data_IF_741695424169
#
_entry.id   IF_741695424169
#
_cell.length_a   1.000
_cell.length_b   1.000
_cell.length_c   1.000
_cell.angle_alpha   90.00
_cell.angle_beta   90.00
_cell.angle_gamma   90.00
#
_symmetry.space_group_name_H-M   'P 1'
#
loop_
_entity.id
_entity.type
_entity.pdbx_description
1 polymer ?
#
# COMPACT_ATOMS: atom_id res chain seq x y z
N UNK A 1 -7.26 15.40 -0.10
CA UNK A 1 -7.34 14.20 0.01
C UNK A 1 -8.08 13.53 -0.51
N UNK A 2 -9.07 14.23 -1.56
CA UNK A 2 -9.49 13.24 -2.82
C UNK A 2 -8.00 12.97 -3.64
N UNK A 3 -7.18 13.49 -4.15
CA UNK A 3 -5.94 13.35 -5.04
C UNK A 3 -4.85 12.65 -4.11
N UNK A 4 -4.98 12.56 -2.84
CA UNK A 4 -4.23 11.55 -2.21
C UNK A 4 -5.14 10.35 -2.57
N UNK A 5 -6.24 10.04 -2.10
CA UNK A 5 -6.72 8.52 -2.27
C UNK A 5 -6.57 8.43 -3.57
N UNK A 6 -6.88 9.26 -5.11
CA UNK A 6 -6.01 8.38 -6.35
C UNK A 6 -5.16 8.45 -6.40
N UNK A 7 -4.27 9.45 -5.51
CA UNK A 7 -2.85 8.24 -5.98
C UNK A 7 -2.54 7.13 -5.48
N UNK A 8 -3.03 6.90 -4.79
CA UNK A 8 -2.97 5.58 -3.48
C UNK A 8 -3.42 4.40 -4.29
N UNK A 9 -4.92 4.49 -5.09
CA UNK A 9 -5.49 3.45 -5.97
C UNK A 9 -4.23 3.17 -6.81
N UNK A 10 -4.08 4.24 -7.56
CA UNK A 10 -2.90 4.00 -8.76
C UNK A 10 -1.49 3.22 -8.16
N UNK A 11 -1.34 3.78 -7.10
CA UNK A 11 0.38 3.19 -6.31
C UNK A 11 -0.28 1.43 -6.11
N UNK A 12 -1.33 1.46 -5.18
CA UNK A 12 -1.83 -0.30 -5.62
C UNK A 12 -1.97 -1.24 -6.58
N UNK A 13 -1.94 -0.40 -8.12
CA UNK A 13 -1.66 -1.21 -9.02
C UNK A 13 -0.28 -2.03 -9.68
N UNK A 14 0.34 -1.35 -9.00
CA UNK A 14 2.10 -1.65 -8.78
C UNK A 14 2.27 -2.59 -7.65
N UNK A 15 1.76 -2.05 -6.40
CA UNK A 15 2.21 -2.79 -4.93
C UNK A 15 1.60 -4.62 -4.70
N UNK A 16 0.20 -4.21 -5.21
CA UNK A 16 -0.43 -5.86 -4.84
C UNK A 16 0.30 -6.94 -5.28
N UNK A 17 -0.04 -6.85 -7.14
CA UNK A 17 1.22 -8.01 -7.85
C UNK A 17 2.23 -8.51 -7.05
N UNK A 18 3.48 -6.99 -6.53
CA UNK A 18 4.26 -7.76 -6.08
C UNK A 18 4.25 -8.24 -4.39
N UNK A 19 3.25 -7.64 -4.05
CA UNK A 19 2.61 -8.09 -2.57
C UNK A 19 2.34 -9.96 -2.68
N UNK A 20 1.15 -9.98 -3.45
CA UNK A 20 1.10 -11.50 -3.69
C UNK A 20 2.46 -12.18 -4.25
N UNK A 21 3.03 -12.25 -5.10
CA UNK A 21 4.58 -12.69 -5.20
C UNK A 21 5.22 -12.77 -3.97
N UNK A 22 5.45 -11.40 -2.84
CA UNK A 22 6.41 -11.68 -1.94
C UNK A 22 5.42 -13.08 -1.02
N UNK A 23 4.07 -12.99 -0.74
CA UNK A 23 3.38 -13.55 -0.11
C UNK A 23 3.46 -14.96 -0.19
N UNK A 24 3.52 -15.18 -1.45
CA UNK A 24 3.64 -16.75 -2.27
C UNK A 24 4.88 -17.15 -1.86
N UNK A 25 6.03 -16.28 -1.92
CA UNK A 25 7.65 -16.59 -1.98
C UNK A 25 7.61 -16.91 -0.23
N UNK A 26 7.07 -16.36 0.42
CA UNK A 26 7.15 -16.61 2.18
C UNK A 26 6.88 -18.17 2.48
N UNK A 27 5.26 -18.12 1.50
CA UNK A 27 4.75 -19.49 2.02
C UNK A 27 5.48 -20.81 1.46
N UNK A 28 6.60 -20.26 -0.21
CA UNK A 28 7.42 -21.22 -0.78
C UNK A 28 8.73 -20.96 -0.51
N UNK A 29 9.68 -20.62 0.27
CA UNK A 29 10.87 -20.22 0.23
C UNK A 29 11.83 -20.96 -0.56
N UNK A 30 11.32 -22.48 -1.16
CA UNK A 30 12.00 -23.08 -2.38
C UNK A 30 11.84 -22.57 -3.89
N UNK A 31 10.75 -21.86 -3.78
CA UNK A 31 10.83 -21.47 -5.10
C UNK A 31 10.88 -20.05 -5.61
N UNK A 32 12.01 -20.10 -6.48
CA UNK A 32 12.39 -18.62 -7.05
C UNK A 32 11.00 -17.16 -7.08
N UNK A 33 11.42 -16.56 -6.96
CA UNK A 33 10.20 -15.69 -7.34
C UNK A 33 9.80 -15.29 -8.95
N UNK A 34 10.90 -15.17 -9.76
CA UNK A 34 10.38 -15.95 -11.09
C UNK A 34 9.29 -16.63 -11.74
N UNK A 35 9.67 -18.18 -11.01
CA UNK A 35 8.51 -19.21 -11.04
C UNK A 35 7.51 -18.70 -10.38
N UNK A 36 7.28 -17.98 -9.21
CA UNK A 36 6.06 -18.27 -8.60
C UNK A 36 5.11 -17.20 -9.67
N UNK A 37 5.84 -15.99 -10.02
CA UNK A 37 5.14 -15.24 -10.85
C UNK A 37 4.95 -15.87 -11.97
N UNK A 38 5.32 -16.57 -13.08
CA UNK A 38 5.20 -17.08 -14.11
C UNK A 38 4.12 -18.26 -13.74
N UNK A 39 4.27 -19.05 -12.64
CA UNK A 39 2.98 -20.11 -12.34
C UNK A 39 2.12 -19.53 -12.04
N UNK A 40 2.15 -18.52 -11.18
CA UNK A 40 0.54 -17.40 -11.25
C UNK A 40 -0.11 -16.79 -11.85
N UNK A 41 0.44 -16.12 -13.31
CA UNK A 41 0.32 -16.27 -14.60
C UNK A 41 -0.44 -16.79 -15.15
N UNK A 42 0.19 -18.13 -15.27
CA UNK A 42 -0.32 -19.18 -16.36
C UNK A 42 -1.33 -19.98 -15.64
N UNK A 43 -1.56 -20.43 -14.34
CA UNK A 43 -2.52 -21.03 -13.81
C UNK A 43 -3.78 -19.86 -13.48
N UNK A 44 -3.79 -18.84 -13.09
CA UNK A 44 -4.48 -17.54 -12.02
C UNK A 44 -4.88 -16.63 -13.38
N UNK A 45 -3.64 -16.36 -13.73
CA UNK A 45 -3.87 -15.18 -15.37
C UNK A 45 -3.22 -13.66 -14.22
N UNK A 46 -3.80 -12.86 -14.72
CA UNK A 46 -3.73 -11.54 -14.44
C UNK A 46 -4.70 -11.30 -13.20
N UNK A 47 -5.28 -11.96 -13.38
CA UNK A 47 -6.49 -11.87 -11.63
C UNK A 47 -6.28 -12.04 -10.52
N UNK A 48 -5.15 -13.06 -10.90
CA UNK A 48 -4.64 -14.23 -9.72
C UNK A 48 -3.39 -13.06 -8.55
N UNK A 49 -2.90 -11.93 -9.94
CA UNK A 49 -2.01 -11.04 -9.24
C UNK A 49 -2.79 -9.90 -8.71
N UNK A 50 -4.01 -9.49 -8.63
CA UNK A 50 -4.75 -8.69 -8.19
C UNK A 50 -5.21 -9.01 -6.99
N UNK A 51 -5.64 -10.39 -6.98
CA UNK A 51 -5.87 -10.99 -6.22
C UNK A 51 -5.82 -10.00 -4.31
N UNK A 52 -6.68 -9.16 -3.95
CA UNK A 52 -6.98 -8.47 -2.76
C UNK A 52 -6.71 -7.50 -3.12
N UNK A 53 -6.81 -6.26 -4.16
CA UNK A 53 -6.50 -5.32 -4.66
C UNK A 53 -7.34 -4.66 -4.42
N UNK A 54 -9.14 -4.92 -4.16
CA UNK A 54 -10.07 -4.58 -3.27
C UNK A 54 -10.23 -4.31 -1.79
N UNK A 55 -9.27 -5.07 -1.04
CA UNK A 55 -9.35 -4.85 0.15
C UNK A 55 -8.17 -3.96 0.59
N UNK A 56 -6.76 -3.62 -0.33
CA UNK A 56 -5.84 -3.00 -0.15
C UNK A 56 -6.19 -1.66 -0.10
N UNK A 57 -7.02 -1.38 -1.43
CA UNK A 57 -7.50 0.24 -1.88
C UNK A 57 -8.60 0.55 -0.31
N UNK A 58 -9.63 -0.58 -0.14
CA UNK A 58 -10.49 -0.27 1.01
C UNK A 58 -9.74 -0.02 2.93
N UNK A 59 -8.11 -0.65 2.61
CA UNK A 59 -7.45 -0.49 3.68
C UNK A 59 -6.48 1.35 3.38
N UNK A 60 -6.25 1.59 2.69
CA UNK A 60 -5.46 2.66 2.62
C UNK A 60 -6.33 3.89 2.13
N UNK A 61 -7.65 3.59 1.95
CA UNK A 61 -8.68 5.10 2.19
C UNK A 61 -8.80 5.35 3.67
N UNK A 62 -9.20 4.25 4.48
CA UNK A 62 -9.63 4.62 5.86
C UNK A 62 -8.21 5.25 6.44
N UNK A 63 -7.04 4.79 5.72
CA UNK A 63 -5.70 5.00 6.88
C UNK A 63 -5.55 6.25 6.28
N UNK A 64 -5.28 7.06 4.97
CA UNK A 64 -4.93 8.29 5.26
C UNK A 64 -6.01 9.37 5.41
N UNK A 65 -7.60 8.68 5.02
CA UNK A 65 -8.59 9.89 6.40
C UNK A 65 -8.19 10.20 7.48
N UNK A 66 -7.39 8.95 8.32
CA UNK A 66 -7.44 9.64 9.45
C UNK A 66 -5.49 9.77 9.57
N UNK A 67 -4.81 9.55 8.86
CA UNK A 67 -3.48 9.59 8.77
C UNK A 67 -3.22 11.59 8.80
N UNK A 68 -4.10 11.65 7.43
CA UNK A 68 -3.58 13.46 7.28
C UNK A 68 -3.80 14.15 8.25
N UNK A 69 -5.38 13.97 8.94
CA UNK A 69 -5.90 14.74 10.59
C UNK A 69 -4.67 14.66 11.64
N UNK A 70 -4.55 13.30 11.51
CA UNK A 70 -3.85 13.23 13.04
C UNK A 70 -2.33 13.58 12.47
N UNK A 71 -1.74 13.95 11.37
CA UNK A 71 -0.82 14.74 11.18
C UNK A 71 -0.84 15.95 11.68
N UNK A 72 -1.40 16.38 10.91
CA UNK A 72 -1.98 18.01 11.17
C UNK A 72 -2.03 18.22 12.15
N UNK A 73 -2.79 17.87 13.39
CA UNK A 73 -3.55 18.01 14.56
C UNK A 73 -1.73 17.86 15.37
N UNK A 74 -1.24 17.13 15.50
CA UNK A 74 0.33 17.12 15.98
C UNK A 74 1.26 18.16 15.47
N UNK A 75 0.98 18.62 14.32
CA UNK A 75 2.25 19.53 14.12
C UNK A 75 1.54 20.34 14.38
N UNK A 76 0.43 21.14 14.47
CA UNK A 76 -0.01 22.40 15.09
C UNK A 76 0.58 22.51 16.40
N UNK A 77 0.03 21.21 17.23
CA UNK A 77 0.20 21.17 18.50
C UNK A 77 1.65 21.22 18.83
N UNK A 78 2.58 21.02 18.01
CA UNK A 78 3.89 20.45 18.06
C UNK A 78 4.64 22.64 17.63
N UNK A 79 4.02 23.26 16.67
CA UNK A 79 4.28 24.46 16.53
C UNK A 79 4.10 25.32 17.73
N UNK A 80 3.06 25.35 18.23
CA UNK A 80 2.36 25.97 19.93
C UNK A 80 3.62 25.55 20.26
N UNK A 81 3.70 24.69 21.02
CA UNK A 81 5.09 24.30 22.31
C UNK A 81 6.02 24.58 21.78
N UNK A 82 6.67 24.79 20.57
CA UNK A 82 8.24 25.09 20.18
C UNK A 82 8.06 26.46 19.15
N UNK A 83 7.97 27.16 19.74
CA UNK A 83 7.70 28.36 18.23
C UNK A 83 9.37 28.13 17.62
N UNK A 84 10.33 28.43 18.32
CA UNK A 84 11.91 28.84 18.32
C UNK A 84 12.12 27.62 16.87
N UNK A 85 11.46 26.33 16.78
CA UNK A 85 12.12 25.75 15.99
C UNK A 85 11.52 25.78 14.34
N UNK A 86 10.46 26.50 14.26
CA UNK A 86 10.09 26.79 13.19
C UNK A 86 10.53 27.98 12.03
N UNK A 87 12.02 28.34 12.13
CA UNK A 87 13.15 28.99 10.73
C UNK A 87 13.51 27.55 10.37
#
# INVERSE_FOLDING_TARGET
MVAASLGEVVACLIRVPSEVVKQRAQVSPSAGTFRILSHTLYHEGIQGLYRGYKSTVLREIPFSLVQFPLWEFLKVDLQLQLPHLSM
#
